data_IF_125108906928
#
_entry.id   IF_125108906928
#
_cell.length_a   1.000
_cell.length_b   1.000
_cell.length_c   1.000
_cell.angle_alpha   90.00
_cell.angle_beta   90.00
_cell.angle_gamma   90.00
#
_symmetry.space_group_name_H-M   'P 1'
#
loop_
_entity.id
_entity.type
_entity.pdbx_description
1 polymer ?
#
# COMPACT_ATOMS: atom_id res chain seq x y z
N UNK A 1 37.15 -0.40 38.07
CA UNK A 1 36.45 -0.33 36.84
C UNK A 1 34.91 -1.99 37.08
N UNK A 2 33.91 -1.81 37.70
CA UNK A 2 33.12 -2.63 37.48
C UNK A 2 32.32 -2.67 36.02
N UNK A 3 32.35 -3.65 34.76
CA UNK A 3 31.83 -3.72 33.94
C UNK A 3 30.63 -3.82 34.07
N UNK A 4 29.74 -3.42 33.30
CA UNK A 4 27.65 -3.01 33.42
C UNK A 4 27.56 -4.55 33.28
N UNK A 5 26.77 -4.86 34.01
CA UNK A 5 26.09 -6.53 33.17
C UNK A 5 25.35 -6.04 32.91
N UNK A 6 25.45 -6.54 31.29
CA UNK A 6 24.54 -6.20 29.84
C UNK A 6 23.19 -6.86 30.54
N UNK A 7 22.34 -6.20 30.32
CA UNK A 7 20.76 -6.67 30.67
C UNK A 7 20.51 -7.26 29.05
N UNK A 8 19.94 -8.62 29.37
CA UNK A 8 19.75 -9.44 28.05
C UNK A 8 18.32 -8.65 27.60
N UNK A 9 18.06 -8.26 26.14
CA UNK A 9 17.25 -7.78 25.44
C UNK A 9 16.26 -8.83 24.85
N UNK A 10 15.03 -9.22 25.69
CA UNK A 10 13.75 -9.89 24.84
C UNK A 10 13.05 -9.50 23.98
N UNK A 11 12.85 -9.98 23.17
CA UNK A 11 12.08 -9.70 21.54
C UNK A 11 10.78 -10.74 21.21
N UNK A 12 10.07 -9.98 20.99
CA UNK A 12 8.75 -10.96 20.65
C UNK A 12 7.94 -10.43 19.39
N UNK A 13 8.44 -10.99 17.92
CA UNK A 13 7.69 -10.55 16.36
C UNK A 13 6.16 -10.93 16.40
N UNK A 14 5.21 -10.42 16.75
CA UNK A 14 4.22 -10.62 16.28
C UNK A 14 3.80 -10.92 14.88
N UNK A 15 3.76 -9.99 14.21
CA UNK A 15 3.66 -9.96 13.03
C UNK A 15 4.87 -9.44 12.04
N UNK A 16 4.75 -9.83 10.52
CA UNK A 16 6.17 -9.80 9.73
C UNK A 16 5.16 -9.04 8.78
N UNK A 17 5.59 -7.91 7.76
CA UNK A 17 5.02 -7.20 6.66
C UNK A 17 5.34 -7.43 5.69
N UNK A 18 7.11 -7.37 5.56
CA UNK A 18 7.51 -7.33 4.42
C UNK A 18 9.06 -7.28 4.55
N UNK A 19 9.31 -7.70 3.61
CA UNK A 19 10.54 -6.49 2.97
C UNK A 19 11.21 -5.63 2.44
N UNK A 20 11.42 -4.47 2.67
CA UNK A 20 11.94 -3.26 1.72
C UNK A 20 12.73 -3.70 0.62
N UNK A 21 13.58 -4.32 0.66
CA UNK A 21 14.95 -4.97 -0.19
C UNK A 21 14.70 -6.51 -0.15
N UNK A 22 14.80 -6.84 -1.27
CA UNK A 22 15.47 -8.55 -1.29
C UNK A 22 16.87 -8.71 -1.58
N UNK A 23 17.53 -9.17 -0.54
CA UNK A 23 18.90 -9.36 -0.52
C UNK A 23 19.23 -10.80 -0.04
N UNK A 24 20.12 -11.33 -0.56
CA UNK A 24 20.69 -13.16 0.37
C UNK A 24 20.77 -13.09 1.92
N UNK A 25 21.59 -11.72 2.21
CA UNK A 25 21.99 -11.82 3.46
C UNK A 25 21.38 -11.30 4.51
N UNK A 26 20.96 -10.17 4.31
CA UNK A 26 19.94 -9.25 5.51
C UNK A 26 19.04 -8.26 4.75
N UNK A 27 18.28 -8.48 5.07
CA UNK A 27 16.56 -7.44 4.90
C UNK A 27 16.30 -6.43 5.51
N UNK A 28 15.56 -5.06 5.26
CA UNK A 28 14.93 -4.18 5.44
C UNK A 28 13.61 -4.82 5.95
N UNK A 29 12.90 -5.28 7.02
CA UNK A 29 12.07 -5.26 7.18
C UNK A 29 11.11 -4.39 7.84
N UNK A 30 9.85 -4.78 7.94
CA UNK A 30 8.43 -3.65 8.71
C UNK A 30 7.74 -5.10 9.29
N UNK A 31 8.08 -4.68 10.90
CA UNK A 31 7.13 -5.90 11.75
C UNK A 31 6.60 -5.34 12.92
N UNK A 32 5.69 -5.78 12.98
CA UNK A 32 4.72 -5.65 14.93
C UNK A 32 6.25 -6.08 15.60
N UNK A 33 6.60 -5.78 16.92
CA UNK A 33 7.66 -6.19 17.96
C UNK A 33 7.07 -5.66 19.07
N UNK A 34 7.42 -6.92 20.40
CA UNK A 34 7.40 -6.16 21.80
C UNK A 34 8.76 -6.25 22.11
N UNK A 35 9.61 -5.38 22.07
CA UNK A 35 11.08 -5.27 22.96
C UNK A 35 10.06 -5.50 24.61
N UNK A 36 11.20 -6.39 25.03
CA UNK A 36 11.14 -6.39 26.79
C UNK A 36 10.10 -6.69 27.56
N UNK A 37 9.28 -7.51 26.61
CA UNK A 37 7.42 -8.15 27.30
C UNK A 37 6.45 -7.12 26.93
N UNK A 38 7.47 -5.56 26.70
CA UNK A 38 6.92 -4.05 26.21
C UNK A 38 5.46 -3.82 25.36
N UNK A 39 4.96 -3.24 25.16
CA UNK A 39 3.90 -2.47 24.69
C UNK A 39 4.37 -2.91 23.15
N UNK A 40 3.16 -3.23 21.98
CA UNK A 40 3.65 -3.66 20.05
C UNK A 40 3.78 -2.26 19.83
N UNK A 41 4.71 -2.31 18.94
CA UNK A 41 5.22 -1.29 18.47
C UNK A 41 5.69 -1.43 16.75
N UNK A 42 5.57 -0.48 16.16
CA UNK A 42 6.10 -1.16 14.47
C UNK A 42 7.79 -0.82 14.89
N UNK A 43 8.67 -1.46 14.18
CA UNK A 43 9.95 -1.53 14.15
C UNK A 43 10.45 -1.87 12.46
N UNK A 44 11.11 -0.82 12.09
CA UNK A 44 11.71 -0.96 10.93
C UNK A 44 13.25 -1.10 10.94
N UNK A 45 14.16 -2.50 10.41
CA UNK A 45 15.22 -2.74 11.29
C UNK A 45 15.89 -3.83 9.74
N UNK A 46 17.09 -3.77 9.96
CA UNK A 46 18.23 -4.56 9.60
C UNK A 46 17.75 -5.47 9.80
N UNK A 47 17.49 -7.18 9.40
CA UNK A 47 17.31 -8.77 9.92
C UNK A 47 18.35 -9.19 9.13
N UNK A 48 18.90 -10.06 9.72
CA UNK A 48 19.54 -10.96 9.50
C UNK A 48 18.37 -12.56 8.40
N UNK A 49 19.22 -12.86 7.64
CA UNK A 49 18.02 -13.77 6.74
C UNK A 49 17.27 -14.81 7.27
N UNK A 50 17.72 -14.98 8.34
CA UNK A 50 17.00 -16.05 9.68
C UNK A 50 15.89 -15.51 10.35
N UNK A 51 16.00 -14.13 10.71
CA UNK A 51 15.14 -13.36 11.49
C UNK A 51 15.56 -13.57 12.77
N UNK A 52 16.74 -13.60 13.15
CA UNK A 52 17.27 -13.94 14.70
C UNK A 52 18.08 -12.22 15.26
N UNK A 53 18.95 -11.86 14.59
CA UNK A 53 19.82 -10.56 14.50
C UNK A 53 19.29 -9.58 13.85
N UNK A 54 18.69 -8.68 14.64
CA UNK A 54 18.46 -7.53 15.02
C UNK A 54 19.77 -6.78 14.80
N UNK A 55 19.78 -5.67 13.28
CA UNK A 55 20.92 -4.68 13.26
C UNK A 55 20.15 -3.36 13.18
N UNK A 56 20.90 -2.15 12.65
CA UNK A 56 20.68 -1.27 12.85
C UNK A 56 18.94 -1.43 12.28
N UNK A 57 18.09 -0.13 13.09
CA UNK A 57 16.61 0.00 12.64
C UNK A 57 16.29 0.87 13.98
N UNK A 58 15.02 1.75 13.77
CA UNK A 58 14.68 2.41 14.41
C UNK A 58 12.69 1.71 15.13
N UNK A 59 12.55 1.79 15.81
CA UNK A 59 11.06 1.63 16.44
C UNK A 59 10.30 2.70 16.67
N UNK A 60 8.90 2.55 16.31
CA UNK A 60 7.83 3.76 16.37
C UNK A 60 6.72 3.23 17.30
N UNK A 61 6.23 4.10 18.27
CA UNK A 61 4.96 4.17 18.75
C UNK A 61 3.88 4.32 18.03
N UNK A 62 2.85 4.19 18.41
CA UNK A 62 1.71 4.61 17.42
C UNK A 62 1.36 6.22 16.91
N UNK A 63 1.48 6.88 18.27
CA UNK A 63 1.54 8.32 17.29
C UNK A 63 2.67 8.79 16.47
N UNK A 64 4.30 8.10 16.99
CA UNK A 64 5.11 8.53 15.78
C UNK A 64 4.73 7.44 14.10
N UNK A 65 4.22 6.46 14.28
CA UNK A 65 3.92 6.02 13.12
C UNK A 65 3.02 6.74 12.59
N UNK A 66 1.50 7.37 12.94
CA UNK A 66 0.58 7.93 12.27
C UNK A 66 1.47 9.39 11.43
N UNK A 67 2.38 9.56 12.38
CA UNK A 67 3.14 10.71 12.11
C UNK A 67 3.85 10.73 10.22
N UNK A 68 5.06 9.41 10.71
CA UNK A 68 5.05 9.17 10.02
C UNK A 68 4.89 8.22 8.50
N UNK A 69 3.41 8.22 8.51
CA UNK A 69 2.52 7.42 7.38
C UNK A 69 2.01 9.15 6.81
N UNK A 70 1.69 10.34 7.62
CA UNK A 70 1.16 11.45 6.96
C UNK A 70 2.17 11.80 5.65
N UNK A 71 3.38 12.02 7.08
CA UNK A 71 5.33 12.21 5.73
C UNK A 71 4.96 11.50 4.38
N UNK A 72 5.22 10.51 4.63
CA UNK A 72 5.56 9.59 3.81
C UNK A 72 4.17 9.69 2.27
N UNK A 73 3.01 9.89 2.99
CA UNK A 73 1.63 10.18 1.62
C UNK A 73 2.41 11.32 0.93
N UNK A 74 2.98 12.31 2.03
CA UNK A 74 3.32 13.95 1.15
C UNK A 74 4.42 13.92 -0.10
N UNK A 75 5.58 12.76 0.46
CA UNK A 75 7.14 12.85 -0.42
C UNK A 75 6.43 12.03 -1.61
N UNK A 76 6.86 13.10 -2.87
CA UNK A 76 6.99 12.17 -4.58
C UNK A 76 7.62 11.49 -4.32
N UNK A 77 7.88 10.33 -4.89
CA UNK A 77 8.90 9.48 -4.84
C UNK A 77 10.09 10.07 -6.04
N UNK A 78 9.57 10.67 -6.67
CA UNK A 78 10.30 11.07 -8.10
C UNK A 78 11.79 12.27 -7.63
N UNK A 79 11.47 13.01 -6.44
CA UNK A 79 12.38 13.42 -5.66
C UNK A 79 13.23 12.58 -5.01
N UNK A 80 13.27 11.54 -4.89
CA UNK A 80 14.18 10.65 -3.86
C UNK A 80 15.21 10.17 -5.47
N UNK A 81 16.70 10.62 -5.43
CA UNK A 81 17.48 10.06 -6.63
C UNK A 81 17.67 8.52 -6.53
N UNK A 82 17.42 7.80 -7.07
CA UNK A 82 17.53 6.35 -6.38
C UNK A 82 19.53 5.81 -7.07
N UNK A 83 20.06 6.75 -7.56
CA UNK A 83 21.54 6.96 -7.71
C UNK A 83 21.88 6.58 -8.50
N UNK A 84 21.26 5.68 -9.49
CA UNK A 84 21.06 5.18 -11.32
C UNK A 84 22.09 6.08 -11.89
N UNK A 85 22.58 6.89 -12.27
CA UNK A 85 22.80 7.10 -13.67
C UNK A 85 22.13 6.59 -14.73
N UNK A 86 20.68 7.35 -15.07
CA UNK A 86 20.27 7.00 -15.88
C UNK A 86 20.72 7.62 -17.75
N UNK A 87 21.43 6.66 -17.57
CA UNK A 87 22.32 7.00 -19.44
C UNK A 87 20.72 6.78 -19.76
N UNK A 88 20.28 8.07 -20.39
CA UNK A 88 19.17 8.12 -21.54
C UNK A 88 19.83 7.50 -22.98
N UNK A 89 19.90 6.37 -23.29
CA UNK A 89 19.90 6.23 -24.70
C UNK A 89 18.86 6.45 -25.37
N UNK A 90 18.93 7.78 -26.24
CA UNK A 90 17.35 7.95 -26.45
C UNK A 90 17.42 7.03 -27.95
N UNK A 91 16.87 5.66 -27.98
CA UNK A 91 15.73 5.46 -28.81
C UNK A 91 15.21 6.11 -29.83
N UNK A 92 15.67 6.14 -30.90
CA UNK A 92 14.95 6.87 -32.07
C UNK A 92 13.28 6.72 -31.95
N UNK A 93 12.48 7.18 -32.04
CA UNK A 93 11.18 7.60 -32.20
C UNK A 93 10.73 6.22 -33.46
N UNK A 94 10.12 4.77 -32.66
CA UNK A 94 9.74 3.82 -33.62
C UNK A 94 8.51 4.31 -34.55
N UNK A 95 8.62 4.72 -36.12
CA UNK A 95 7.16 5.16 -36.47
C UNK A 95 6.05 3.90 -36.81
N UNK A 96 5.06 4.53 -35.78
CA UNK A 96 4.26 3.69 -36.15
C UNK A 96 3.66 3.71 -37.33
N UNK A 97 4.04 2.28 -38.26
CA UNK A 97 2.32 2.26 -39.03
C UNK A 97 1.10 2.05 -38.86
N UNK A 98 0.31 2.49 -39.67
CA UNK A 98 -1.51 2.48 -39.01
C UNK A 98 -1.46 1.46 -40.15
N UNK A 99 -1.63 0.01 -39.30
CA UNK A 99 -2.48 -0.58 -39.94
C UNK A 99 -3.44 -1.58 -39.12
N UNK A 100 -4.80 -0.98 -38.50
CA UNK A 100 -5.88 -2.01 -38.05
C UNK A 100 -7.06 -0.63 -38.02
N UNK A 101 -7.05 0.60 -39.03
CA UNK A 101 -8.37 1.53 -38.50
C UNK A 101 -9.28 1.26 -40.24
N UNK A 102 -8.68 0.59 -40.93
CA UNK A 102 -9.12 0.35 -42.08
C UNK A 102 -10.70 -1.01 -42.01
N UNK A 103 -9.94 -2.17 -41.13
CA UNK A 103 -10.41 -3.53 -40.95
C UNK A 103 -11.27 -3.56 -39.83
N UNK A 104 -10.97 -2.40 -38.96
CA UNK A 104 -12.58 -2.40 -37.84
C UNK A 104 -13.62 -1.40 -38.57
N UNK A 105 -13.29 -0.76 -39.23
CA UNK A 105 -14.62 0.20 -40.48
C UNK A 105 -15.46 -1.17 -41.13
N UNK A 106 -14.87 -2.13 -41.97
CA UNK A 106 -15.12 -3.10 -42.44
C UNK A 106 -16.34 -3.76 -41.60
N UNK A 107 -16.22 -4.33 -40.65
CA UNK A 107 -16.97 -5.10 -39.35
C UNK A 107 -17.85 -4.52 -38.78
N UNK A 108 -18.23 -2.57 -38.86
CA UNK A 108 -18.99 -2.05 -38.58
C UNK A 108 -20.27 -2.20 -39.50
N UNK A 109 -20.29 -2.46 -40.97
CA UNK A 109 -20.71 -2.31 -41.86
C UNK A 109 -21.97 -3.37 -42.24
N UNK A 110 -21.81 -4.27 -41.56
CA UNK A 110 -22.07 -5.92 -41.63
C UNK A 110 -23.60 -5.66 -40.48
N UNK A 111 -23.99 -5.14 -39.65
CA UNK A 111 -24.73 -5.48 -38.84
C UNK A 111 -25.74 -4.16 -38.86
N UNK A 112 -25.76 -3.31 -39.67
CA UNK A 112 -27.08 -1.89 -39.99
C UNK A 112 -28.04 -2.83 -41.11
N UNK A 113 -28.45 -3.84 -40.78
CA UNK A 113 -29.68 -4.40 -42.04
C UNK A 113 -30.93 -4.66 -41.39
N UNK A 114 -31.79 -3.81 -40.39
CA UNK A 114 -32.98 -3.70 -40.38
C UNK A 114 -33.53 -3.34 -39.22
N UNK A 115 -34.54 -2.38 -38.92
CA UNK A 115 -35.15 -1.93 -38.77
C UNK A 115 -34.87 -0.71 -37.30
N UNK A 116 -35.37 0.67 -38.22
CA UNK A 116 -36.13 1.73 -37.65
C UNK A 116 -36.76 1.22 -36.48
N UNK A 117 -37.35 1.56 -35.89
CA UNK A 117 -38.71 2.56 -35.43
C UNK A 117 -39.15 1.85 -34.31
N UNK A 118 -39.51 2.37 -33.00
CA UNK A 118 -40.27 3.73 -32.46
C UNK A 118 -39.86 3.92 -30.83
N UNK A 119 -40.43 5.18 -30.40
CA UNK A 119 -41.00 5.14 -28.96
C UNK A 119 -39.22 5.96 -28.03
N UNK A 120 -39.55 7.01 -28.17
CA UNK A 120 -38.91 8.15 -26.76
C UNK A 120 -39.86 8.05 -25.86
N UNK A 121 -39.93 7.29 -25.02
CA UNK A 121 -40.60 7.65 -23.33
C UNK A 121 -39.48 8.10 -22.70
N UNK A 122 -40.36 9.19 -22.79
CA UNK A 122 -39.68 10.39 -21.25
C UNK A 122 -39.86 9.98 -19.57
N UNK A 123 -38.69 9.51 -18.79
CA UNK A 123 -39.08 9.16 -17.60
C UNK A 123 -38.22 10.03 -17.08
N UNK A 124 -38.94 11.39 -16.29
CA UNK A 124 -38.40 11.91 -14.72
C UNK A 124 -38.49 10.76 -13.57
N UNK A 125 -37.58 10.62 -12.78
CA UNK A 125 -37.73 9.89 -11.39
C UNK A 125 -36.80 10.67 -10.58
N UNK A 126 -37.61 11.79 -9.56
CA UNK A 126 -36.52 12.08 -8.70
C UNK A 126 -36.37 11.11 -7.97
N UNK A 127 -35.38 11.29 -7.13
CA UNK A 127 -35.28 10.51 -5.52
C UNK A 127 -34.45 11.66 -5.34
N UNK A 128 -35.05 12.18 -3.88
CA UNK A 128 -34.22 13.22 -2.57
C UNK A 128 -34.81 12.23 -1.52
N UNK A 129 -33.62 12.35 -0.77
CA UNK A 129 -33.53 12.75 0.33
C UNK A 129 -34.03 11.21 1.29
N UNK A 130 -33.40 10.75 2.39
CA UNK A 130 -32.45 11.13 3.62
C UNK A 130 -31.92 10.33 4.38
N UNK A 131 -31.59 11.01 5.07
CA UNK A 131 -30.54 11.05 6.76
C UNK A 131 -30.34 9.67 7.24
N UNK A 132 -29.37 9.72 8.77
CA UNK A 132 -28.42 9.19 9.67
C UNK A 132 -28.66 7.72 10.33
N UNK A 133 -27.88 6.94 9.89
CA UNK A 133 -28.05 5.90 10.70
C UNK A 133 -26.74 5.98 11.99
N UNK A 134 -27.21 6.69 13.29
CA UNK A 134 -25.79 6.57 14.47
C UNK A 134 -26.67 5.27 14.82
N UNK A 135 -25.41 4.62 15.71
CA UNK A 135 -25.76 3.52 16.20
C UNK A 135 -24.74 3.74 17.57
N UNK A 136 -25.61 4.08 18.91
CA UNK A 136 -25.18 4.26 20.13
C UNK A 136 -25.97 3.11 21.00
N UNK A 137 -24.94 2.07 21.29
CA UNK A 137 -24.83 1.60 22.65
C UNK A 137 -26.27 1.07 23.17
N UNK A 138 -26.33 -0.02 23.85
CA UNK A 138 -26.31 -0.21 25.66
C UNK A 138 -25.54 -1.56 25.82
N UNK A 139 -25.46 -1.66 27.11
CA UNK A 139 -24.42 -2.62 27.79
C UNK A 139 -25.73 -3.24 28.55
N UNK A 140 -25.40 -4.59 28.91
CA UNK A 140 -26.22 -5.03 29.90
C UNK A 140 -25.26 -6.29 30.39
N UNK A 141 -24.79 -5.62 31.93
CA UNK A 141 -24.25 -6.86 32.92
C UNK A 141 -25.14 -8.04 33.06
N UNK A 142 -24.76 -9.10 33.79
CA UNK A 142 -25.26 -10.03 34.29
C UNK A 142 -24.54 -11.11 35.00
N UNK A 143 -24.65 -10.32 36.21
CA UNK A 143 -23.92 -11.25 37.95
C UNK A 143 -24.69 -12.23 38.13
N UNK A 144 -23.88 -13.51 39.03
CA UNK A 144 -24.06 -14.46 39.40
C UNK A 144 -22.91 -15.44 39.43
#
# INVERSE_FOLDING_TARGET
MEKQKQTEITRNIDNRFGSINKTDHSNIEINIIRWNNGRKKLDIRVWSSDGKCPKKGVTFNREEYFQLIRILSGIDPMLIDSGKTFSKEISEPQKRQPVAAEEEMLRCREITGNACEEDAGEIEDYIELDEESTCENTEQQSAS
#
